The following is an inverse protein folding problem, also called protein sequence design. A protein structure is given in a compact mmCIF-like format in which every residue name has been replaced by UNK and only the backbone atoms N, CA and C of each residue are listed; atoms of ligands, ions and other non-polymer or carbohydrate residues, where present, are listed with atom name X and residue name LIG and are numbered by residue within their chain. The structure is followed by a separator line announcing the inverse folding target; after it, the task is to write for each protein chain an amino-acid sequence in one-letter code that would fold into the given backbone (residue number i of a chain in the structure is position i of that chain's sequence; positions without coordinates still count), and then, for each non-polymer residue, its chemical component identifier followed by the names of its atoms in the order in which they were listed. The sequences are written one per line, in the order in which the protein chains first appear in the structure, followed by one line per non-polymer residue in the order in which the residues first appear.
data_IF_460882374020
#
_entry.id   IF_460882374020
#
_cell.length_a   1.000
_cell.length_b   1.000
_cell.length_c   1.000
_cell.angle_alpha   90.00
_cell.angle_beta   90.00
_cell.angle_gamma   90.00
#
_symmetry.space_group_name_H-M   'P 1'
#
loop_
_entity.id
_entity.type
_entity.pdbx_description
1 polymer ?
#
# COMPACT_ATOMS: atom_id res chain seq x y z
N UNK A 1 -6.70 -19.85 -48.15
CA UNK A 1 -7.10 -18.91 -47.49
C UNK A 1 -6.98 -18.79 -45.98
N UNK A 2 -5.83 -19.36 -45.23
CA UNK A 2 -5.26 -19.73 -43.74
C UNK A 2 -5.13 -18.63 -43.16
N UNK A 3 -5.89 -18.25 -41.63
CA UNK A 3 -5.70 -17.93 -40.85
C UNK A 3 -6.13 -18.58 -39.72
N UNK A 4 -5.74 -19.53 -38.63
CA UNK A 4 -3.99 -18.56 -37.89
C UNK A 4 -4.38 -19.24 -36.13
N UNK A 5 -4.49 -20.37 -36.08
CA UNK A 5 -4.70 -20.48 -34.83
C UNK A 5 -3.73 -20.21 -33.75
N UNK A 6 -3.98 -19.37 -32.80
CA UNK A 6 -3.60 -18.69 -31.87
C UNK A 6 -3.20 -20.00 -30.31
N UNK A 7 -2.27 -20.77 -30.46
CA UNK A 7 -1.49 -21.35 -29.25
C UNK A 7 -0.85 -20.25 -28.22
N UNK A 8 -1.96 -20.24 -27.36
CA UNK A 8 -1.32 -19.58 -26.06
C UNK A 8 -1.01 -20.90 -24.69
N UNK A 9 0.10 -21.13 -24.98
CA UNK A 9 0.02 -22.26 -24.26
C UNK A 9 1.23 -21.26 -23.20
N UNK A 10 0.37 -20.79 -21.83
CA UNK A 10 1.89 -20.58 -20.34
C UNK A 10 2.22 -21.39 -20.27
N UNK A 11 3.65 -20.56 -19.88
CA UNK A 11 4.54 -21.76 -19.57
C UNK A 11 4.09 -22.28 -18.08
N UNK A 12 4.79 -23.49 -17.60
CA UNK A 12 4.57 -23.97 -16.73
C UNK A 12 5.47 -23.49 -15.50
N UNK A 13 4.92 -23.16 -14.42
CA UNK A 13 5.46 -22.92 -13.06
C UNK A 13 6.38 -23.69 -12.76
N UNK A 14 7.92 -22.99 -12.54
CA UNK A 14 8.85 -23.72 -12.33
C UNK A 14 8.92 -22.96 -10.63
N UNK A 15 8.80 -24.36 -9.87
CA UNK A 15 9.46 -23.70 -8.81
C UNK A 15 10.94 -23.41 -7.95
N UNK A 16 11.10 -22.18 -7.66
CA UNK A 16 12.70 -22.19 -7.05
C UNK A 16 13.45 -23.25 -6.87
N UNK A 17 14.18 -23.29 -7.28
CA UNK A 17 15.47 -24.53 -7.11
C UNK A 17 15.75 -24.42 -5.37
N UNK A 18 15.83 -26.01 -5.31
CA UNK A 18 15.84 -26.22 -3.48
C UNK A 18 17.53 -25.71 -3.16
N UNK A 19 18.59 -25.63 -3.79
CA UNK A 19 19.67 -25.10 -3.80
C UNK A 19 20.00 -23.66 -3.82
N UNK A 20 18.78 -22.46 -4.12
CA UNK A 20 19.40 -21.40 -4.24
C UNK A 20 19.16 -20.89 -3.07
N UNK A 21 20.37 -21.22 -2.30
CA UNK A 21 20.92 -20.41 -0.93
C UNK A 21 20.16 -19.31 -0.62
N UNK A 22 19.57 -18.86 0.74
CA UNK A 22 18.91 -17.36 0.94
C UNK A 22 20.34 -16.21 0.68
N UNK A 23 20.15 -15.26 0.24
CA UNK A 23 20.52 -13.96 0.28
C UNK A 23 21.31 -13.51 1.41
N UNK A 24 22.55 -14.15 2.17
CA UNK A 24 23.24 -13.78 2.84
C UNK A 24 24.29 -12.53 2.83
N UNK A 25 24.40 -11.46 3.54
CA UNK A 25 25.32 -10.79 3.71
C UNK A 25 25.39 -9.26 2.79
N UNK A 26 24.34 -8.32 2.93
CA UNK A 26 24.26 -7.09 2.87
C UNK A 26 24.53 -6.98 4.61
N UNK A 27 25.58 -5.69 5.10
CA UNK A 27 25.69 -5.27 6.12
C UNK A 27 24.70 -4.17 6.15
N UNK A 28 23.70 -4.53 7.39
CA UNK A 28 22.37 -3.40 6.88
C UNK A 28 23.02 -2.70 7.99
N UNK A 29 23.55 -1.44 7.45
CA UNK A 29 23.64 -0.15 7.85
C UNK A 29 22.55 0.70 7.16
N UNK A 30 20.97 0.45 7.91
CA UNK A 30 19.81 0.39 7.67
C UNK A 30 18.89 -0.03 6.57
N UNK A 31 17.49 -0.44 6.81
CA UNK A 31 16.99 -0.78 5.73
C UNK A 31 16.54 -0.23 4.18
N UNK A 32 17.09 -0.63 3.44
CA UNK A 32 16.78 0.09 2.33
C UNK A 32 15.34 0.70 1.61
N UNK A 33 14.36 0.07 2.89
CA UNK A 33 13.27 1.01 2.70
C UNK A 33 12.73 2.31 3.46
N UNK A 34 11.36 2.67 3.16
CA UNK A 34 11.27 3.77 3.84
C UNK A 34 11.20 3.74 5.81
N UNK A 35 11.71 4.21 6.66
CA UNK A 35 11.81 3.72 8.22
C UNK A 35 10.97 4.78 9.19
N UNK A 36 10.04 4.92 8.39
CA UNK A 36 8.33 5.49 8.86
C UNK A 36 7.07 5.69 8.17
N UNK A 37 6.01 5.68 8.30
CA UNK A 37 4.90 5.81 7.05
C UNK A 37 4.85 7.30 6.58
N UNK A 38 5.42 8.39 7.64
CA UNK A 38 5.86 9.59 7.06
C UNK A 38 6.92 9.88 6.03
N UNK A 39 7.63 9.50 6.12
CA UNK A 39 8.95 8.67 4.78
C UNK A 39 8.56 7.72 3.82
N UNK A 40 7.75 7.19 3.79
CA UNK A 40 7.18 6.26 3.09
C UNK A 40 6.50 7.55 2.07
N UNK A 41 5.57 8.50 2.28
CA UNK A 41 4.75 8.78 1.88
C UNK A 41 5.75 10.09 1.05
N UNK A 42 7.00 10.74 1.68
CA UNK A 42 7.82 11.61 1.30
C UNK A 42 9.06 10.84 -0.17
N UNK A 43 9.22 9.54 0.08
CA UNK A 43 10.35 9.13 -0.59
C UNK A 43 9.53 8.36 -2.34
N UNK A 44 8.47 7.84 -1.79
CA UNK A 44 7.31 7.26 -2.99
C UNK A 44 6.35 8.07 -3.34
N UNK A 45 5.52 9.48 -2.76
CA UNK A 45 4.55 10.18 -3.37
C UNK A 45 4.53 10.62 -4.43
N UNK A 46 5.71 11.14 -4.86
CA UNK A 46 5.99 11.37 -6.67
C UNK A 46 6.96 10.99 -7.70
N UNK A 47 7.06 9.51 -7.12
CA UNK A 47 8.30 8.94 -7.74
C UNK A 47 7.53 7.11 -7.89
N UNK A 48 6.89 7.12 -8.68
CA UNK A 48 5.48 6.04 -9.05
C UNK A 48 7.13 4.45 -9.39
N UNK A 49 8.07 5.18 -9.82
CA UNK A 49 8.91 4.01 -10.75
C UNK A 49 10.08 3.56 -9.16
N UNK A 50 10.23 4.46 -8.39
CA UNK A 50 10.72 4.21 -6.73
C UNK A 50 10.26 3.27 -6.09
N UNK A 51 8.80 3.37 -6.00
CA UNK A 51 7.67 2.91 -5.56
C UNK A 51 7.75 1.43 -5.75
N UNK A 52 7.58 1.23 -7.44
CA UNK A 52 7.48 -0.20 -7.79
C UNK A 52 8.20 -1.34 -7.06
N UNK A 53 9.81 -0.54 -7.67
CA UNK A 53 11.03 -1.31 -7.03
C UNK A 53 11.19 -1.51 -5.49
N UNK A 54 10.37 -0.60 -4.74
CA UNK A 54 10.83 -0.95 -3.27
C UNK A 54 9.46 -1.73 -3.03
N UNK A 55 8.00 -1.89 -3.45
CA UNK A 55 7.15 -2.82 -3.36
C UNK A 55 7.70 -3.72 -3.21
N UNK A 56 8.36 -4.05 -4.37
CA UNK A 56 8.88 -5.95 -5.21
C UNK A 56 9.56 -6.22 -4.07
N UNK A 57 10.46 -5.44 -2.98
CA UNK A 57 11.54 -5.68 -2.16
C UNK A 57 10.69 -6.08 -1.40
N UNK A 58 9.49 -5.10 -1.18
CA UNK A 58 8.80 -5.08 0.27
C UNK A 58 9.27 -4.24 1.15
N UNK A 59 8.27 -3.84 1.98
CA UNK A 59 8.21 -2.44 2.94
C UNK A 59 8.42 -2.90 4.29
N UNK A 60 9.47 -3.04 5.54
CA UNK A 60 8.96 -3.25 6.62
C UNK A 60 8.42 -3.23 7.15
N UNK A 61 7.45 -4.29 8.08
CA UNK A 61 6.45 -4.64 8.85
C UNK A 61 5.99 -3.34 9.83
N UNK A 62 7.21 -3.33 10.53
CA UNK A 62 6.97 -2.15 11.35
C UNK A 62 5.98 -0.26 10.97
N UNK A 63 6.15 -0.48 9.45
CA UNK A 63 5.20 0.54 9.01
C UNK A 63 3.50 0.09 9.02
N UNK A 64 3.15 -1.00 9.40
CA UNK A 64 1.75 -0.94 9.97
C UNK A 64 1.52 -0.58 11.19
N UNK A 65 2.58 -0.12 11.99
CA UNK A 65 2.25 -0.13 13.75
C UNK A 65 2.60 1.80 13.31
N UNK A 66 3.59 2.20 12.10
CA UNK A 66 3.62 3.54 11.88
C UNK A 66 2.13 4.20 11.60
N UNK A 67 1.81 3.29 11.01
CA UNK A 67 0.49 4.03 9.64
C UNK A 67 -0.40 4.08 10.80
N UNK A 68 -1.05 3.01 11.45
CA UNK A 68 -1.53 2.74 13.03
C UNK A 68 -1.39 4.43 14.01
N UNK A 69 -0.40 4.33 14.36
CA UNK A 69 -0.05 5.87 14.95
C UNK A 69 -0.65 7.24 14.16
N UNK A 70 0.06 7.11 13.01
CA UNK A 70 -0.04 7.97 11.87
C UNK A 70 -1.23 8.54 11.66
N UNK A 71 -2.47 7.43 11.24
CA UNK A 71 -3.81 7.77 11.35
C UNK A 71 -5.01 7.60 12.54
N UNK A 72 -4.28 7.38 13.51
CA UNK A 72 -4.70 7.39 15.13
C UNK A 72 -6.05 6.04 14.97
N UNK A 73 -5.96 5.22 14.63
CA UNK A 73 -6.51 3.81 14.39
C UNK A 73 -5.92 2.65 15.12
N UNK A 74 -6.58 1.43 15.03
CA UNK A 74 -6.23 0.33 15.32
C UNK A 74 -5.64 -0.27 14.41
N UNK A 75 -4.21 -1.11 15.23
CA UNK A 75 -3.33 -1.67 13.95
C UNK A 75 -4.32 -3.01 12.73
N UNK A 76 -5.19 -3.49 13.81
CA UNK A 76 -5.97 -4.10 13.32
C UNK A 76 -6.85 -3.63 12.05
N UNK A 77 -7.11 -2.30 11.88
CA UNK A 77 -7.46 -1.58 10.86
C UNK A 77 -6.84 -1.78 9.63
N UNK A 78 -5.61 -1.21 9.89
CA UNK A 78 -4.17 -1.13 8.75
C UNK A 78 -3.80 -2.59 8.07
N UNK A 79 -4.15 -3.49 8.72
CA UNK A 79 -3.97 -5.08 8.78
C UNK A 79 -5.06 -5.18 7.51
N UNK A 80 -6.12 -4.91 8.27
CA UNK A 80 -7.40 -5.12 6.94
C UNK A 80 -7.15 -4.45 5.62
N UNK A 81 -6.53 -3.21 5.63
CA UNK A 81 -6.31 -2.54 4.61
C UNK A 81 -5.21 -3.25 3.85
N UNK A 82 -4.46 -3.83 4.28
CA UNK A 82 -3.10 -4.34 3.72
C UNK A 82 -3.57 -5.94 3.53
N UNK A 83 -4.93 -6.32 3.90
CA UNK A 83 -5.34 -7.44 3.52
C UNK A 83 -4.22 -8.74 4.35
N UNK A 84 -3.56 -8.05 5.93
CA UNK A 84 -3.03 -9.16 6.32
C UNK A 84 -3.73 -10.48 7.06
N UNK A 85 -3.81 -11.40 7.25
CA UNK A 85 -4.99 -12.05 7.88
C UNK A 85 -4.09 -12.34 9.43
N UNK A 86 -4.60 -12.10 10.47
CA UNK A 86 -4.35 -12.18 12.00
C UNK A 86 -3.44 -12.71 12.35
N UNK A 87 -3.33 -14.03 11.94
CA UNK A 87 -2.26 -15.13 11.89
C UNK A 87 -1.02 -15.04 11.45
N UNK A 88 -0.85 -14.18 10.14
CA UNK A 88 0.30 -12.93 9.77
C UNK A 88 1.19 -12.36 10.33
N UNK A 89 0.02 -11.30 11.06
CA UNK A 89 0.52 -10.52 11.84
C UNK A 89 0.81 -10.85 12.80
N UNK A 90 0.71 -11.88 14.08
CA UNK A 90 1.06 -12.36 14.84
C UNK A 90 2.33 -13.04 14.70
N UNK A 91 2.69 -13.82 13.14
CA UNK A 91 3.86 -14.44 12.93
C UNK A 91 4.96 -13.59 12.24
N UNK A 92 5.02 -11.63 12.29
CA UNK A 92 5.11 -10.53 11.60
C UNK A 92 6.09 -10.73 12.73
N UNK A 93 7.56 -11.27 12.86
CA UNK A 93 8.88 -10.58 13.87
C UNK A 93 9.07 -9.16 13.34
N UNK A 94 9.49 -8.50 14.42
CA UNK A 94 10.18 -7.23 14.36
C UNK A 94 11.50 -7.45 13.34
N UNK A 95 11.64 -6.76 12.51
CA UNK A 95 12.63 -7.12 11.31
C UNK A 95 11.75 -7.49 10.59
N UNK A 96 10.40 -8.29 10.10
CA UNK A 96 10.45 -8.85 8.75
C UNK A 96 9.45 -7.73 8.05
N UNK A 97 9.70 -8.21 7.11
CA UNK A 97 9.22 -7.35 5.37
C UNK A 97 7.69 -8.35 4.99
N UNK A 98 6.95 -6.70 5.03
CA UNK A 98 5.64 -7.66 4.16
C UNK A 98 6.08 -7.80 2.74
N UNK A 99 5.09 -8.92 2.24
CA UNK A 99 5.05 -9.35 1.00
C UNK A 99 4.81 -8.24 -0.31
N UNK A 100 4.76 -8.31 -1.56
CA UNK A 100 4.77 -7.43 -2.17
C UNK A 100 3.35 -6.79 -2.28
N UNK A 101 2.32 -7.91 -2.18
CA UNK A 101 1.11 -7.11 -2.73
C UNK A 101 0.49 -6.13 -0.82
N UNK A 102 0.97 -6.82 0.13
CA UNK A 102 0.49 -5.87 1.09
C UNK A 102 1.83 -4.81 1.21
N UNK A 103 2.67 -4.41 0.64
CA UNK A 103 3.45 -3.73 0.27
C UNK A 103 2.31 -2.81 -0.61
N UNK A 104 2.14 -3.18 -1.53
CA UNK A 104 1.38 -1.87 -2.63
C UNK A 104 0.23 -1.43 -1.72
N UNK A 105 -0.15 -2.42 -0.69
CA UNK A 105 -1.76 -1.74 -0.74
C UNK A 105 -1.01 -0.36 0.55
N UNK A 106 -0.41 -1.14 1.18
CA UNK A 106 0.39 0.15 2.06
C UNK A 106 0.97 1.50 1.65
N UNK A 107 1.61 1.03 0.58
CA UNK A 107 1.79 2.43 -0.70
C UNK A 107 0.39 2.92 -0.79
N UNK A 108 -0.39 2.33 -1.43
CA UNK A 108 -1.72 3.00 -1.75
C UNK A 108 -2.21 3.76 -1.18
N UNK A 109 -2.35 3.57 0.14
CA UNK A 109 -3.24 4.52 1.34
C UNK A 109 -1.90 5.84 1.68
N UNK A 110 -0.47 5.73 1.49
CA UNK A 110 -0.12 6.80 1.75
C UNK A 110 0.35 7.29 0.06
N UNK A 111 0.39 6.90 -0.38
CA UNK A 111 -0.53 7.65 -1.89
C UNK A 111 -1.68 8.76 -1.96
N UNK A 112 -2.35 8.07 -1.20
CA UNK A 112 -4.11 8.63 -0.97
C UNK A 112 -4.24 9.92 0.10
N UNK A 113 -3.30 9.24 1.13
CA UNK A 113 -3.13 10.26 2.30
C UNK A 113 -2.08 11.46 1.86
N UNK A 114 -1.24 11.09 0.95
CA UNK A 114 -0.49 12.64 0.08
C UNK A 114 -1.29 13.30 -0.43
N UNK A 115 -2.18 12.85 -1.39
CA UNK A 115 -3.26 13.46 -2.22
C UNK A 115 -3.72 14.36 -1.02
N UNK A 116 -4.69 13.47 -0.49
CA UNK A 116 -5.67 13.61 0.69
C UNK A 116 -4.96 15.53 1.13
N UNK A 117 -3.53 15.51 1.45
CA UNK A 117 -3.58 16.85 2.03
C UNK A 117 -3.11 17.94 1.44
N UNK A 118 -2.58 17.53 0.20
CA UNK A 118 -2.77 18.17 -0.92
C UNK A 118 -4.36 19.30 -1.70
N UNK A 119 -4.98 18.30 -1.18
CA UNK A 119 -6.62 18.69 -1.45
C UNK A 119 -6.98 19.55 -0.31
N UNK A 120 -6.96 19.17 1.11
CA UNK A 120 -7.31 19.89 1.97
C UNK A 120 -6.61 21.13 2.95
N UNK A 121 -5.13 20.60 2.17
CA UNK A 121 -4.21 21.38 2.76
C UNK A 121 -3.87 21.56 3.99
N UNK A 122 -4.19 20.50 5.39
CA UNK A 122 -4.41 20.06 6.33
C UNK A 122 -4.42 18.70 6.62
N UNK A 123 -3.41 18.37 7.20
CA UNK A 123 -3.24 16.81 7.66
C UNK A 123 -4.08 16.12 8.41
N UNK A 124 -4.45 16.89 9.27
CA UNK A 124 -5.50 16.27 10.39
C UNK A 124 -7.11 16.27 9.61
N UNK A 125 -7.31 17.12 8.65
CA UNK A 125 -8.17 16.98 7.86
C UNK A 125 -8.18 15.93 6.98
N UNK A 126 -7.19 15.82 6.17
CA UNK A 126 -7.03 14.33 5.39
C UNK A 126 -7.14 13.45 6.01
N UNK A 127 -6.44 13.19 7.18
CA UNK A 127 -6.78 12.13 8.07
C UNK A 127 -8.22 11.98 8.33
N UNK A 128 -9.01 12.71 8.81
CA UNK A 128 -10.11 12.87 9.45
C UNK A 128 -11.51 12.34 8.28
N UNK A 129 -10.96 12.80 7.18
CA UNK A 129 -12.07 12.22 5.78
C UNK A 129 -11.35 11.13 5.84
N UNK A 130 -10.42 10.57 5.46
CA UNK A 130 -10.32 9.05 4.84
C UNK A 130 -10.52 8.23 6.20
N UNK A 131 -10.85 8.58 7.63
CA UNK A 131 -11.45 7.66 7.96
C UNK A 131 -13.05 7.65 8.52
N UNK A 132 -13.28 8.61 8.42
CA UNK A 132 -14.99 9.02 8.08
C UNK A 132 -15.81 8.41 7.53
N UNK A 133 -16.99 7.35 8.27
CA UNK A 133 -17.60 6.86 6.98
C UNK A 133 -18.80 8.26 6.19
N UNK A 134 -18.85 8.04 4.85
CA UNK A 134 -19.70 8.74 4.20
C UNK A 134 -20.71 8.58 3.17
N UNK A 135 -21.50 9.36 3.14
CA UNK A 135 -22.43 8.63 1.86
C UNK A 135 -21.92 8.19 0.52
N UNK A 136 -20.89 8.64 0.12
CA UNK A 136 -20.30 8.69 -1.21
C UNK A 136 -19.39 7.53 -1.21
N UNK A 137 -19.76 6.83 0.09
CA UNK A 137 -18.91 5.26 0.25
C UNK A 137 -19.55 4.28 0.93
N UNK A 138 -21.14 4.30 0.77
CA UNK A 138 -21.71 2.99 1.33
C UNK A 138 -22.09 3.46 3.10
N UNK A 139 -21.40 4.12 3.51
CA UNK A 139 -21.57 4.25 4.91
C UNK A 139 -19.97 3.39 5.38
N UNK A 140 -19.33 3.25 4.38
CA UNK A 140 -17.70 2.90 4.98
C UNK A 140 -17.08 4.02 4.54
N UNK A 141 -15.61 4.35 5.58
CA UNK A 141 -14.70 5.45 5.42
C UNK A 141 -13.72 4.91 3.80
N UNK A 142 -13.44 6.23 3.14
CA UNK A 142 -12.64 6.12 2.18
C UNK A 142 -11.46 5.01 2.41
N UNK A 143 -10.83 5.41 3.45
CA UNK A 143 -9.54 4.42 3.34
C UNK A 143 -10.11 2.90 3.47
N UNK A 144 -11.12 2.33 4.09
CA UNK A 144 -11.65 0.71 3.64
C UNK A 144 -11.78 0.25 2.18
N UNK A 145 -11.98 0.94 1.22
CA UNK A 145 -11.91 0.89 0.20
C UNK A 145 -10.34 0.34 -0.50
N UNK A 146 -9.52 0.79 -0.22
CA UNK A 146 -7.78 0.95 -0.33
C UNK A 146 -7.30 -1.18 -0.30
N UNK A 147 -8.13 -1.50 -0.18
CA UNK A 147 -7.81 -3.39 -0.04
C UNK A 147 -7.28 -3.94 -1.10
N UNK A 148 -8.35 -3.09 -2.73
CA UNK A 148 -8.18 -3.09 -3.54
C UNK A 148 -7.94 -1.92 -4.63
N UNK A 149 -7.80 -2.21 -5.80
CA UNK A 149 -7.09 -1.00 -6.86
C UNK A 149 -8.32 -0.68 -7.10
N UNK A 150 -9.63 -0.96 -7.46
CA UNK A 150 -10.86 -0.18 -8.05
C UNK A 150 -11.14 0.78 -6.95
N UNK A 151 -10.69 0.35 -5.69
CA UNK A 151 -11.57 1.12 -4.54
C UNK A 151 -10.49 2.03 -4.26
N UNK A 152 -9.39 2.35 -4.64
CA UNK A 152 -8.21 3.36 -4.45
C UNK A 152 -8.81 4.51 -5.77
N UNK A 153 -9.23 3.75 -6.91
CA UNK A 153 -9.81 4.44 -8.00
C UNK A 153 -10.83 5.72 -7.46
N UNK A 154 -11.88 4.73 -6.91
CA UNK A 154 -12.85 5.41 -6.59
C UNK A 154 -12.61 7.06 -5.46
N UNK A 155 -11.77 6.56 -4.47
CA UNK A 155 -11.29 7.31 -3.05
C UNK A 155 -10.20 8.55 -4.04
N UNK A 156 -9.51 8.14 -5.13
CA UNK A 156 -8.95 9.19 -5.80
C UNK A 156 -9.90 10.24 -6.68
N UNK A 157 -10.96 9.87 -6.98
CA UNK A 157 -12.04 10.68 -7.95
C UNK A 157 -12.92 11.25 -7.08
N UNK A 158 -13.51 10.83 -5.53
CA UNK A 158 -13.94 11.52 -5.09
C UNK A 158 -12.74 12.32 -4.31
N UNK A 159 -11.25 12.82 -3.95
CA UNK A 159 -10.65 13.77 -3.73
C UNK A 159 -10.26 14.56 -5.10
N UNK A 160 -10.28 14.67 -6.41
CA UNK A 160 -10.68 15.13 -7.36
C UNK A 160 -11.84 16.04 -7.32
N UNK A 161 -12.81 15.60 -7.17
CA UNK A 161 -14.40 15.99 -6.63
C UNK A 161 -14.70 17.45 -6.13
N UNK A 162 -13.62 17.10 -4.84
CA UNK A 162 -13.58 17.72 -3.64
C UNK A 162 -12.87 19.45 -4.18
N UNK A 163 -11.72 18.99 -5.05
CA UNK A 163 -11.29 20.03 -5.27
C UNK A 163 -12.12 20.95 -6.55
N UNK A 164 -12.97 20.11 -7.09
CA UNK A 164 -13.52 20.97 -8.22
C UNK A 164 -14.71 21.53 -7.70
N UNK A 165 -15.33 21.05 -6.51
CA UNK A 165 -17.04 21.50 -6.13
C UNK A 165 -16.42 23.04 -4.92
N UNK A 166 -14.95 23.06 -4.34
CA UNK A 166 -14.62 24.21 -3.52
C UNK A 166 -14.21 25.30 -4.39
N UNK A 167 -14.81 25.51 -5.83
CA UNK A 167 -14.91 26.69 -6.74
C UNK A 167 -16.02 27.69 -6.77
#
# INVERSE_FOLDING_TARGET
MIIGSGDTTFPAYVPPDANEQPFVGADIGDPPGPASFDDLMRQFGANRSAAVAAIRIGFPATLLDDASRYFEISNQRICAVARLPEATVQALKHGALLDAAASERLWRLADLMRMARAVFENDEAAKSWLRTPSAGFNNAAPMDYLDTEPGAIVVRHALAAVVIGGS
#
